data_IF_488219436753
#
_entry.id   IF_488219436753
#
_cell.length_a   1.000
_cell.length_b   1.000
_cell.length_c   1.000
_cell.angle_alpha   90.00
_cell.angle_beta   90.00
_cell.angle_gamma   90.00
#
_symmetry.space_group_name_H-M   'P 1'
#
loop_
_entity.id
_entity.type
_entity.pdbx_description
1 polymer ?
#
# COMPACT_ATOMS: atom_id res chain seq x y z
N UNK A 1 1.80 -5.96 -17.83
CA UNK A 1 2.70 -6.17 -16.98
C UNK A 1 1.46 -5.36 -15.75
N UNK A 2 1.43 -5.99 -15.05
CA UNK A 2 0.56 -5.23 -13.82
C UNK A 2 1.63 -5.15 -12.82
N UNK A 3 0.82 -4.02 -12.25
CA UNK A 3 2.01 -3.10 -11.37
C UNK A 3 1.03 -3.33 -9.72
N UNK A 4 2.13 -3.69 -8.73
CA UNK A 4 1.25 -3.75 -7.17
C UNK A 4 1.85 -2.46 -6.28
N UNK A 5 1.02 -1.94 -5.62
CA UNK A 5 1.63 -0.54 -4.66
C UNK A 5 1.54 -1.87 -2.99
N UNK A 6 2.38 -2.18 -3.11
CA UNK A 6 2.60 -2.93 -2.02
C UNK A 6 2.67 -1.95 -0.62
N UNK A 7 2.07 -1.67 0.59
CA UNK A 7 2.55 -1.23 1.99
C UNK A 7 1.52 -1.16 2.85
N UNK A 8 2.11 -0.54 3.84
CA UNK A 8 1.64 -0.86 5.20
C UNK A 8 -0.20 0.00 5.56
N UNK A 9 -0.33 0.76 4.12
CA UNK A 9 -1.64 1.58 4.58
C UNK A 9 -0.97 2.92 5.49
N UNK A 10 -1.61 4.36 5.23
CA UNK A 10 -1.65 5.33 5.78
C UNK A 10 -0.31 5.70 5.31
N UNK A 11 0.25 5.44 4.77
CA UNK A 11 1.22 6.08 3.72
C UNK A 11 0.68 6.88 2.00
N UNK A 12 -0.47 7.10 2.40
CA UNK A 12 -0.42 8.02 0.72
C UNK A 12 -1.10 7.30 0.04
N UNK A 13 -1.43 5.84 -0.08
CA UNK A 13 -1.59 4.80 -1.80
C UNK A 13 -2.53 5.42 -2.19
N UNK A 14 -3.50 6.17 -1.68
CA UNK A 14 -5.18 6.59 -2.08
C UNK A 14 -4.56 7.69 -2.97
N UNK A 15 -3.54 8.63 -2.76
CA UNK A 15 -3.34 9.88 -3.50
C UNK A 15 -2.08 8.94 -4.39
N UNK A 16 -1.22 8.12 -4.60
CA UNK A 16 -0.88 7.76 -5.62
C UNK A 16 -2.10 7.07 -6.19
N UNK A 17 -2.98 6.19 -6.48
CA UNK A 17 -3.35 5.89 -6.86
C UNK A 17 -4.42 7.05 -7.92
N UNK A 18 -4.61 8.45 -7.31
CA UNK A 18 -5.18 9.30 -7.60
C UNK A 18 -4.55 10.03 -8.83
N UNK A 19 -2.99 9.74 -8.62
CA UNK A 19 -2.01 10.36 -9.55
C UNK A 19 -2.10 9.66 -10.94
N UNK A 20 -2.38 8.00 -10.66
CA UNK A 20 -2.04 7.01 -11.66
C UNK A 20 -2.95 6.93 -12.51
N UNK A 21 -4.16 7.82 -12.09
CA UNK A 21 -5.46 8.28 -12.88
C UNK A 21 -5.44 8.66 -14.42
N UNK A 22 -4.21 9.53 -14.15
CA UNK A 22 -3.68 10.53 -15.73
C UNK A 22 -2.70 9.43 -16.55
N UNK A 23 -2.37 8.28 -16.19
CA UNK A 23 -1.72 7.01 -16.63
C UNK A 23 -2.84 6.38 -17.98
N UNK A 24 -2.44 6.75 -19.33
CA UNK A 24 -3.39 6.11 -20.24
C UNK A 24 -3.32 4.77 -20.80
N UNK A 25 -2.11 4.29 -20.69
CA UNK A 25 -1.75 3.19 -21.22
C UNK A 25 -2.26 1.64 -19.79
N UNK A 26 -2.40 2.44 -18.64
CA UNK A 26 -2.73 1.75 -17.38
C UNK A 26 -4.06 1.42 -16.53
N UNK A 27 -4.63 1.04 -16.26
CA UNK A 27 -5.87 0.85 -15.78
C UNK A 27 -5.50 0.67 -13.73
N UNK A 28 -5.58 2.12 -13.46
CA UNK A 28 -5.70 1.94 -11.63
C UNK A 28 -6.65 2.06 -10.94
N UNK A 29 -6.30 1.15 -9.48
CA UNK A 29 -7.08 1.07 -8.83
C UNK A 29 -7.05 0.99 -7.27
N UNK A 30 -7.80 1.43 -6.21
CA UNK A 30 -7.48 1.55 -4.61
C UNK A 30 -8.64 0.86 -4.25
N UNK A 31 -7.50 -0.81 -3.58
CA UNK A 31 -8.49 -1.93 -3.37
C UNK A 31 -9.67 -2.73 -3.75
N UNK A 32 -9.58 -2.51 -5.36
CA UNK A 32 -10.41 -2.94 -5.97
C UNK A 32 -10.83 -4.47 -5.99
N UNK A 33 -10.42 -5.16 -5.65
CA UNK A 33 -10.72 -6.71 -5.57
C UNK A 33 -10.65 -7.03 -4.09
N UNK A 34 -10.46 -5.89 -3.10
CA UNK A 34 -10.28 -6.17 -1.50
C UNK A 34 -11.38 -7.43 -0.95
N UNK A 35 -12.73 -7.16 -1.55
CA UNK A 35 -13.94 -8.04 -1.33
C UNK A 35 -14.15 -9.45 -1.18
N UNK A 36 -13.37 -9.50 -3.24
CA UNK A 36 -13.17 -11.35 -3.57
C UNK A 36 -12.34 -11.97 -3.26
N UNK A 37 -12.62 -13.11 -3.06
CA UNK A 37 -12.15 -14.52 -2.63
C UNK A 37 -10.94 -15.16 -3.53
N UNK A 38 -10.54 -16.08 -3.26
CA UNK A 38 -9.64 -17.10 -4.25
C UNK A 38 -9.19 -16.21 -5.42
N UNK A 39 -9.77 -17.47 -6.95
CA UNK A 39 -9.34 -16.63 -7.76
C UNK A 39 -10.09 -15.35 -8.11
N UNK A 40 -10.83 -14.74 -7.88
CA UNK A 40 -11.32 -13.48 -8.03
C UNK A 40 -10.83 -12.57 -7.81
N UNK A 41 -9.66 -12.63 -5.83
CA UNK A 41 -9.27 -11.55 -5.52
C UNK A 41 -8.17 -11.16 -6.09
N UNK A 42 -7.73 -11.78 -7.07
CA UNK A 42 -6.69 -11.76 -8.04
C UNK A 42 -6.67 -11.47 -9.50
N UNK A 43 -8.38 -11.69 -10.38
CA UNK A 43 -8.60 -11.21 -11.46
C UNK A 43 -8.64 -9.83 -11.97
N UNK A 44 -6.92 -8.85 -11.58
CA UNK A 44 -6.55 -8.14 -12.14
C UNK A 44 -6.78 -8.02 -13.70
N UNK A 45 -6.87 -6.96 -14.47
CA UNK A 45 -7.02 -7.46 -16.05
C UNK A 45 -5.04 -6.55 -16.00
N UNK A 46 -4.96 -7.32 -17.44
CA UNK A 46 -3.45 -6.18 -18.06
C UNK A 46 -3.07 -5.30 -17.68
N UNK A 47 -2.22 -4.81 -17.51
CA UNK A 47 -1.78 -3.05 -17.50
C UNK A 47 -2.86 -2.85 -16.36
N UNK A 48 -3.01 -3.35 -15.40
CA UNK A 48 -3.52 -2.70 -14.02
C UNK A 48 -2.48 -2.52 -12.56
N UNK A 49 -2.88 -1.35 -12.68
CA UNK A 49 -2.13 -0.91 -11.15
C UNK A 49 -2.70 -0.96 -9.97
N UNK A 50 -2.42 -1.54 -8.95
CA UNK A 50 -3.59 -1.79 -7.81
C UNK A 50 -2.48 -1.20 -6.68
N UNK A 51 -3.23 -0.33 -6.13
CA UNK A 51 -3.04 -0.33 -4.53
C UNK A 51 -3.69 -0.96 -3.11
N UNK A 52 -3.57 -1.68 -2.54
CA UNK A 52 -4.24 -2.18 -1.64
C UNK A 52 -3.14 -3.18 -0.54
N UNK A 53 -3.52 -2.36 0.50
CA UNK A 53 -2.31 -2.46 1.63
C UNK A 53 -2.73 -3.95 2.16
N UNK A 54 -3.65 -4.44 1.59
CA UNK A 54 -4.03 -6.00 2.29
C UNK A 54 -3.56 -6.95 1.73
N UNK A 55 -2.90 -7.01 0.31
CA UNK A 55 -1.87 -7.57 -0.29
C UNK A 55 -0.77 -8.10 0.24
N UNK A 56 -0.24 -7.39 1.31
CA UNK A 56 0.58 -7.64 2.51
C UNK A 56 0.15 -8.83 3.39
N UNK A 57 -0.53 -9.49 3.13
CA UNK A 57 -1.21 -10.43 3.80
C UNK A 57 -1.40 -11.84 2.64
N UNK A 58 -1.03 -11.04 1.25
CA UNK A 58 -1.47 -12.29 0.51
C UNK A 58 0.38 -12.70 -0.47
N UNK A 59 0.96 -12.27 0.18
CA UNK A 59 2.39 -12.27 -0.53
C UNK A 59 2.54 -13.56 -1.11
N UNK A 60 2.75 -14.81 -0.87
CA UNK A 60 2.56 -15.62 -1.16
C UNK A 60 1.66 -16.28 -3.03
N UNK A 61 0.53 -15.56 -2.71
CA UNK A 61 -0.43 -15.62 -3.75
C UNK A 61 -0.04 -14.91 -4.71
N UNK A 62 0.38 -13.40 -4.47
CA UNK A 62 1.69 -12.27 -5.59
C UNK A 62 2.84 -12.96 -6.01
N UNK A 63 3.06 -14.06 -5.32
CA UNK A 63 4.63 -14.67 -6.12
C UNK A 63 4.34 -15.75 -7.07
N UNK A 64 3.23 -16.97 -6.83
CA UNK A 64 2.75 -17.81 -6.94
C UNK A 64 1.98 -16.93 -8.72
N UNK A 65 1.42 -16.23 -8.48
CA UNK A 65 0.44 -15.79 -10.31
C UNK A 65 1.45 -14.63 -11.15
N UNK A 66 1.99 -13.79 -10.03
CA UNK A 66 2.74 -12.72 -10.83
C UNK A 66 4.31 -12.84 -10.84
N UNK A 67 4.69 -13.47 -9.82
CA UNK A 67 6.21 -13.09 -9.67
C UNK A 67 6.98 -12.42 -10.29
N UNK A 68 8.17 -12.79 -10.98
CA UNK A 68 8.90 -11.65 -11.74
C UNK A 68 8.16 -10.57 -13.15
N UNK A 69 7.17 -11.37 -13.24
CA UNK A 69 6.17 -10.82 -14.26
C UNK A 69 5.61 -9.67 -14.02
N UNK A 70 5.52 -9.05 -13.08
CA UNK A 70 5.06 -7.94 -12.51
C UNK A 70 6.04 -6.77 -11.64
N UNK A 71 5.47 -5.78 -12.05
CA UNK A 71 6.48 -4.41 -11.38
C UNK A 71 5.93 -3.97 -9.86
N UNK A 72 6.86 -3.95 -9.09
CA UNK A 72 6.25 -3.76 -7.21
C UNK A 72 6.71 -2.66 -7.22
N UNK A 73 5.81 -2.10 -6.54
CA UNK A 73 6.26 -0.69 -5.46
C UNK A 73 6.27 -0.72 -4.17
N UNK A 74 7.40 -0.84 -3.13
CA UNK A 74 6.94 -0.60 -1.68
C UNK A 74 6.94 1.15 -1.02
N UNK A 75 5.82 1.19 -1.19
CA UNK A 75 5.02 2.53 -0.81
C UNK A 75 5.60 2.55 0.62
N UNK A 76 6.09 3.74 1.35
CA UNK A 76 6.23 4.35 2.50
C UNK A 76 6.14 5.37 3.13
N UNK A 77 6.33 5.93 4.28
CA UNK A 77 6.19 6.92 5.18
C UNK A 77 6.63 6.79 6.27
N UNK A 78 7.62 7.90 6.88
CA UNK A 78 7.70 8.10 8.04
C UNK A 78 6.85 7.60 8.92
N UNK A 79 7.72 6.63 9.76
CA UNK A 79 7.49 5.74 10.45
C UNK A 79 6.92 6.32 12.12
N UNK A 80 7.13 7.44 12.60
CA UNK A 80 5.93 8.08 13.98
C UNK A 80 4.91 8.61 13.53
N UNK A 81 4.90 9.28 11.80
CA UNK A 81 3.44 9.82 11.30
C UNK A 81 2.42 9.05 10.63
N UNK A 82 2.50 7.36 10.52
CA UNK A 82 1.96 6.22 10.27
C UNK A 82 1.46 5.91 11.08
N UNK A 83 2.69 5.48 12.30
CA UNK A 83 1.81 5.03 13.52
C UNK A 83 1.29 5.98 14.35
N UNK A 84 1.24 7.15 14.15
CA UNK A 84 -0.01 7.87 15.50
C UNK A 84 -1.36 7.97 14.02
N UNK A 85 -1.03 7.93 12.87
CA UNK A 85 -2.39 7.76 12.22
C UNK A 85 -2.94 6.29 12.50
N UNK A 86 -2.42 5.59 12.55
CA UNK A 86 -3.31 4.41 12.83
C UNK A 86 -3.39 4.13 14.75
N UNK A 87 -2.44 5.41 15.39
CA UNK A 87 -3.39 4.73 16.75
C UNK A 87 -4.59 5.55 17.08
N UNK A 88 -4.87 6.68 15.93
CA UNK A 88 -6.38 7.28 16.06
C UNK A 88 -7.61 6.39 15.64
N UNK A 89 -7.07 5.42 15.15
CA UNK A 89 -8.32 4.37 14.63
C UNK A 89 -8.73 3.37 15.71
N UNK A 90 -8.05 3.16 16.35
CA UNK A 90 -8.91 2.60 17.48
C UNK A 90 -10.61 2.07 18.00
N UNK A 91 -10.78 3.31 17.67
CA UNK A 91 -12.77 3.85 17.69
C UNK A 91 -13.49 3.28 16.24
N UNK A 92 -12.87 3.09 14.96
CA UNK A 92 -13.29 2.53 13.97
C UNK A 92 -14.30 1.45 13.74
N UNK A 93 -15.28 1.21 13.25
CA UNK A 93 -15.79 0.08 13.41
C UNK A 93 -14.99 -1.00 11.73
N UNK A 94 -14.47 -0.47 11.33
CA UNK A 94 -13.53 -1.64 10.68
C UNK A 94 -11.90 -0.84 10.37
N UNK A 95 -10.87 -1.84 10.87
CA UNK A 95 -9.69 -1.17 11.57
C UNK A 95 -9.07 -2.30 10.94
N UNK A 96 -7.82 -2.47 10.39
CA UNK A 96 -7.09 -3.00 10.10
C UNK A 96 -6.03 -3.31 11.22
N UNK A 97 -5.59 -2.10 12.40
CA UNK A 97 -5.27 -2.86 13.30
C UNK A 97 -6.01 -3.30 14.37
N UNK A 98 -7.12 -3.19 14.74
CA UNK A 98 -8.45 -3.89 15.30
C UNK A 98 -8.28 -5.28 15.10
N UNK A 99 -8.13 -5.72 13.79
CA UNK A 99 -8.30 -6.67 13.16
C UNK A 99 -6.59 -7.49 13.28
N UNK A 100 -5.38 -6.78 13.23
CA UNK A 100 -4.46 -7.68 13.71
C UNK A 100 -3.92 -7.64 15.12
N UNK A 101 -4.62 -6.87 16.04
CA UNK A 101 -4.75 -6.84 17.33
C UNK A 101 -5.07 -8.01 17.85
N UNK A 102 -6.53 -7.89 17.40
CA UNK A 102 -7.78 -9.29 17.91
C UNK A 102 -7.09 -10.37 17.20
N UNK A 103 -7.18 -10.30 16.05
CA UNK A 103 -7.39 -11.82 14.96
C UNK A 103 -5.98 -11.93 14.97
N UNK A 104 -4.69 -11.74 15.19
CA UNK A 104 -3.29 -12.29 14.97
C UNK A 104 -2.49 -12.11 15.81
N UNK A 105 -3.02 -11.24 16.71
CA UNK A 105 -2.40 -11.12 17.81
C UNK A 105 -2.86 -11.65 19.46
N UNK A 106 -4.18 -11.79 19.25
CA UNK A 106 -5.52 -12.67 19.99
C UNK A 106 -5.36 -11.86 21.37
N UNK A 107 -4.91 -10.28 21.16
CA UNK A 107 -5.90 -9.86 22.08
C UNK A 107 -6.87 -9.29 22.05
N UNK A 108 -7.20 -8.53 23.62
CA UNK A 108 -8.68 -8.44 23.65
C UNK A 108 -9.00 -6.57 23.66
N UNK A 109 -9.21 -6.11 23.00
CA UNK A 109 -8.96 -5.04 22.30
C UNK A 109 -9.54 -4.07 23.29
N UNK A 110 -10.57 -4.13 24.02
CA UNK A 110 -11.12 -3.68 25.54
C UNK A 110 -9.94 -3.20 26.57
N UNK A 111 -9.27 -4.56 26.33
CA UNK A 111 -8.12 -4.73 27.87
C UNK A 111 -6.96 -3.82 27.31
N UNK A 112 -7.04 -2.94 26.35
CA UNK A 112 -5.38 -3.01 25.90
C UNK A 112 -5.48 -1.06 26.64
N UNK A 113 -4.63 -0.65 27.07
CA UNK A 113 -3.69 0.57 27.44
C UNK A 113 -3.38 1.21 26.35
N UNK A 114 -3.15 2.64 26.78
CA UNK A 114 -2.96 3.30 24.99
C UNK A 114 -1.64 3.43 24.63
N UNK A 115 -0.47 3.20 25.60
CA UNK A 115 0.81 2.50 25.48
C UNK A 115 0.72 1.15 24.39
N UNK A 116 -0.13 0.41 25.10
CA UNK A 116 -0.21 -0.89 24.50
C UNK A 116 -1.10 -0.77 22.99
N UNK A 117 -1.70 0.16 23.10
CA UNK A 117 -2.62 0.72 21.82
C UNK A 117 -1.01 1.23 20.43
N UNK A 118 -0.41 2.16 20.66
CA UNK A 118 0.78 2.88 20.53
C UNK A 118 1.58 1.70 20.07
N UNK A 119 1.98 0.58 20.92
CA UNK A 119 3.70 -0.63 20.59
C UNK A 119 2.81 -1.48 19.41
N UNK A 120 0.82 -1.67 19.38
CA UNK A 120 0.69 -2.41 18.71
C UNK A 120 0.42 -2.01 16.74
N UNK A 121 0.39 -0.68 17.09
CA UNK A 121 0.41 0.34 15.81
C UNK A 121 1.59 0.33 15.15
N UNK A 122 3.03 0.48 15.81
CA UNK A 122 4.40 0.25 16.02
C UNK A 122 4.65 -1.36 15.13
N UNK A 123 4.22 -2.41 15.59
CA UNK A 123 5.05 -3.43 15.65
C UNK A 123 3.83 -4.22 14.09
N UNK A 124 2.88 -3.53 14.31
CA UNK A 124 2.26 -3.70 12.65
C UNK A 124 2.96 -3.13 12.13
N UNK A 125 3.31 -1.44 11.80
CA UNK A 125 4.07 -1.09 11.07
C UNK A 125 5.63 -1.62 10.40
N UNK A 126 6.21 -2.10 11.45
CA UNK A 126 7.21 -3.08 11.31
C UNK A 126 6.84 -4.63 10.69
N UNK A 127 5.83 -4.73 11.00
CA UNK A 127 5.86 -6.38 10.34
C UNK A 127 5.50 -6.29 9.10
N UNK A 128 4.76 -5.40 8.77
CA UNK A 128 4.31 -5.35 7.22
C UNK A 128 5.28 -4.99 6.31
N UNK A 129 5.59 -3.96 6.59
CA UNK A 129 7.23 -3.70 5.55
C UNK A 129 7.99 -4.70 5.98
N UNK A 130 8.39 -5.32 7.22
CA UNK A 130 9.13 -6.34 6.86
C UNK A 130 9.19 -7.72 5.88
N UNK A 131 7.94 -7.89 5.85
CA UNK A 131 7.33 -8.80 4.96
C UNK A 131 7.25 -8.57 3.78
N UNK A 132 6.81 -7.44 3.44
CA UNK A 132 7.47 -6.22 2.12
C UNK A 132 8.40 -6.38 1.45
N UNK A 133 9.36 -5.64 2.57
CA UNK A 133 10.88 -5.83 2.10
C UNK A 133 11.63 -7.74 1.69
N UNK A 134 10.57 -8.36 2.77
CA UNK A 134 11.55 -9.68 2.61
C UNK A 134 11.47 -10.52 1.37
N UNK A 135 9.54 -10.18 0.83
CA UNK A 135 8.78 -10.63 -0.69
C UNK A 135 9.92 -10.01 -1.83
N UNK A 136 10.08 -8.68 -1.31
CA UNK A 136 10.90 -8.30 -2.92
C UNK A 136 12.08 -8.52 -2.63
N UNK A 137 12.82 -8.81 -1.67
CA UNK A 137 14.55 -9.00 -1.95
C UNK A 137 14.69 -9.81 -3.15
N UNK A 138 14.12 -10.71 -3.82
CA UNK A 138 14.71 -11.27 -4.97
C UNK A 138 13.86 -10.85 -5.91
N UNK A 139 12.95 -10.12 -6.24
CA UNK A 139 12.00 -9.28 -7.22
C UNK A 139 13.34 -8.91 -8.45
N UNK A 140 13.52 -8.99 -9.68
CA UNK A 140 13.68 -8.20 -10.48
C UNK A 140 13.02 -6.37 -11.14
N UNK A 141 11.90 -6.49 -10.80
CA UNK A 141 11.13 -5.64 -11.40
C UNK A 141 10.53 -5.08 -10.20
N UNK A 142 11.15 -3.67 -9.48
CA UNK A 142 10.95 -3.28 -8.01
C UNK A 142 11.29 -2.00 -7.74
N UNK A 143 10.71 -1.02 -7.14
CA UNK A 143 11.26 0.15 -6.28
C UNK A 143 10.46 0.59 -5.29
N UNK A 144 11.60 1.14 -4.32
CA UNK A 144 10.80 1.97 -3.28
C UNK A 144 10.47 3.01 -3.59
N UNK A 145 9.15 3.78 -3.35
CA UNK A 145 8.58 5.21 -2.88
C UNK A 145 8.30 5.55 -1.76
N UNK A 146 9.26 6.93 -1.26
CA UNK A 146 9.08 7.24 0.41
C UNK A 146 8.11 8.93 -0.43
N UNK A 147 6.94 8.53 0.55
CA UNK A 147 5.82 9.74 0.77
C UNK A 147 6.63 11.21 1.00
N UNK A 148 7.27 11.13 1.30
CA UNK A 148 8.10 12.31 1.91
C UNK A 148 8.95 13.24 -0.01
N UNK A 149 9.05 11.95 -0.29
CA UNK A 149 10.39 12.11 -1.50
C UNK A 149 8.82 11.97 -2.94
N UNK A 150 7.77 11.67 -2.50
CA UNK A 150 7.16 11.70 -3.62
C UNK A 150 7.00 12.38 -4.52
N UNK A 151 6.81 13.23 -5.50
CA UNK A 151 7.14 14.02 -6.48
C UNK A 151 8.16 13.46 -7.30
N UNK A 152 9.56 13.55 -6.58
CA UNK A 152 10.47 12.52 -7.59
C UNK A 152 10.69 11.27 -7.97
N UNK A 153 10.19 10.72 -6.87
CA UNK A 153 9.86 9.25 -6.80
C UNK A 153 9.01 8.72 -7.66
N UNK A 154 7.81 9.54 -7.83
CA UNK A 154 6.71 8.79 -8.74
C UNK A 154 7.14 9.46 -10.30
N UNK A 155 7.60 10.60 -10.77
CA UNK A 155 8.47 10.26 -12.05
C UNK A 155 9.08 9.52 -12.49
N UNK A 156 10.35 9.14 -11.28
CA UNK A 156 10.96 7.44 -11.67
C UNK A 156 10.09 6.40 -12.07
N UNK A 157 9.06 6.21 -11.06
CA UNK A 157 8.10 5.04 -11.20
C UNK A 157 7.48 5.48 -12.47
N UNK A 158 6.74 6.73 -12.94
CA UNK A 158 6.82 6.86 -14.61
C UNK A 158 7.39 6.33 -15.54
N UNK A 159 8.47 6.69 -15.36
CA UNK A 159 9.22 6.09 -16.39
C UNK A 159 9.78 4.40 -16.54
N UNK A 160 9.75 4.19 -15.04
CA UNK A 160 10.04 2.81 -15.08
C UNK A 160 9.02 2.03 -15.66
N UNK A 161 7.52 2.06 -15.50
CA UNK A 161 6.61 1.00 -16.17
C UNK A 161 6.32 1.56 -16.96
N UNK A 162 7.03 2.51 -18.15
CA UNK A 162 6.62 3.21 -19.45
C UNK A 162 5.11 3.61 -19.71
N UNK A 163 5.02 4.35 -18.69
CA UNK A 163 3.27 5.51 -18.04
C UNK A 163 3.61 6.51 -19.69
N UNK A 164 2.83 6.37 -20.20
CA UNK A 164 1.72 7.62 -20.92
C UNK A 164 0.78 8.43 -20.50
N UNK A 165 0.68 9.50 -20.98
CA UNK A 165 -0.36 10.88 -20.31
C UNK A 165 0.24 11.69 -20.18
N UNK A 166 -0.23 12.98 -18.94
CA UNK A 166 0.29 14.07 -18.54
C UNK A 166 0.92 13.55 -17.50
N UNK A 167 1.81 13.68 -17.14
CA UNK A 167 2.82 13.09 -16.19
C UNK A 167 2.76 14.42 -14.99
N UNK A 168 2.87 15.98 -15.84
CA UNK A 168 2.94 16.86 -15.13
C UNK A 168 1.66 17.63 -14.25
N UNK A 169 0.44 17.03 -14.90
CA UNK A 169 -1.23 16.55 -14.20
C UNK A 169 -0.99 15.54 -13.11
N UNK A 170 -0.27 14.96 -13.31
CA UNK A 170 -0.25 13.76 -12.31
C UNK A 170 0.46 13.89 -11.18
N UNK A 171 1.76 14.47 -10.74
CA UNK A 171 2.36 14.92 -10.13
C UNK A 171 2.09 16.65 -9.06
N UNK A 172 1.17 16.95 -9.73
CA UNK A 172 0.22 18.28 -9.10
C UNK A 172 -0.77 17.69 -7.80
N UNK A 173 -0.88 16.25 -8.38
CA UNK A 173 -1.58 15.67 -7.36
C UNK A 173 -1.31 15.30 -6.27
N UNK A 174 0.00 15.41 -5.77
CA UNK A 174 0.61 15.33 -4.65
C UNK A 174 0.78 16.58 -3.72
N UNK A 175 0.78 17.65 -4.68
CA UNK A 175 0.52 18.97 -3.79
C UNK A 175 -0.56 19.36 -3.22
N UNK A 176 -1.57 18.83 -3.51
CA UNK A 176 -3.05 19.04 -2.98
C UNK A 176 -3.27 18.03 -2.02
N UNK A 177 -2.96 18.94 -1.07
CA UNK A 177 -3.49 17.82 0.67
C UNK A 177 -5.20 17.21 0.16
N UNK A 178 -5.11 16.16 -0.16
CA UNK A 178 -6.16 15.16 0.48
C UNK A 178 -6.14 14.43 1.75
N UNK A 179 -6.71 14.71 2.19
CA UNK A 179 -7.45 14.14 3.45
C UNK A 179 -6.37 14.59 4.74
N UNK A 180 -6.28 15.38 5.41
CA UNK A 180 -5.95 15.40 6.96
C UNK A 180 -7.44 13.96 7.66
N UNK A 181 -6.56 13.10 7.83
CA UNK A 181 -7.25 12.40 8.73
C UNK A 181 -6.57 11.73 9.48
#
# INVERSE_FOLDING_TARGET
>A
MNVFILCTGRCGSTTFIRACKFIENFTSGHETLSREIGNRRFAYSENHIEADNRLSWFLGELEERFGDKAFYVHLTRDKDKTVNSFNKRWDGTVSIIRAFSAGILMKKNEMLTDDEKLHICEYYYDTVNRNISHFLKNKTNKMAICLENIENDFELFWKSINAKGDMDVAVKKFKTKYNQS
#
